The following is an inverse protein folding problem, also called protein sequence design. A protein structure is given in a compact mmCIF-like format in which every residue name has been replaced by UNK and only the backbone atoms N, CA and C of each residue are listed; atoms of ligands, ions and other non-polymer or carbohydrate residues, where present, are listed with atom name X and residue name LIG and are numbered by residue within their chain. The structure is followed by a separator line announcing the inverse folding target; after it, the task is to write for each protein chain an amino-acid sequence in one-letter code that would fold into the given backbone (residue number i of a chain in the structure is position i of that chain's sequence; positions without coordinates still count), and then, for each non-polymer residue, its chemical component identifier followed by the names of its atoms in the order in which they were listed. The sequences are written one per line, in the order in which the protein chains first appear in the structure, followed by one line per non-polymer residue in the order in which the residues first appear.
data_IF_955281688710
#
_entry.id   IF_955281688710
#
_cell.length_a   1.000
_cell.length_b   1.000
_cell.length_c   1.000
_cell.angle_alpha   90.00
_cell.angle_beta   90.00
_cell.angle_gamma   90.00
#
_symmetry.space_group_name_H-M   'P 1'
#
loop_
_entity.id
_entity.type
_entity.pdbx_description
1 polymer ?
#
# COMPACT_ATOMS: atom_id res chain seq x y z
N UNK A 1 -29.05 -18.03 -17.49
CA UNK A 1 -28.35 -16.69 -16.43
C UNK A 1 -29.27 -17.01 -15.40
N UNK A 2 -28.36 -17.92 -13.78
CA UNK A 2 -29.11 -17.70 -12.66
C UNK A 2 -28.66 -16.51 -12.05
N UNK A 3 -29.64 -15.98 -11.32
CA UNK A 3 -29.34 -14.48 -10.30
C UNK A 3 -28.46 -14.74 -9.51
N UNK A 4 -27.63 -13.35 -9.09
CA UNK A 4 -27.12 -13.64 -7.95
C UNK A 4 -27.50 -14.68 -6.64
N UNK A 5 -28.73 -14.25 -6.43
CA UNK A 5 -29.52 -15.12 -5.12
C UNK A 5 -29.74 -16.25 -5.25
N UNK A 6 -30.21 -16.81 -6.80
CA UNK A 6 -30.02 -18.00 -6.92
C UNK A 6 -28.95 -18.45 -6.69
N UNK A 7 -27.69 -18.34 -7.05
CA UNK A 7 -26.04 -18.39 -6.79
C UNK A 7 -26.22 -19.19 -5.76
N UNK A 8 -26.41 -17.85 -4.66
CA UNK A 8 -25.55 -17.89 -3.17
C UNK A 8 -26.31 -18.69 -2.92
N UNK A 9 -27.90 -19.19 -2.90
CA UNK A 9 -28.74 -20.35 -2.40
C UNK A 9 -28.24 -21.48 -2.58
N UNK A 10 -27.74 -21.78 -3.68
CA UNK A 10 -26.99 -23.35 -4.14
C UNK A 10 -25.67 -23.66 -3.86
N UNK A 11 -25.03 -22.30 -3.48
CA UNK A 11 -23.72 -22.35 -3.18
C UNK A 11 -23.92 -22.85 -1.51
N UNK A 12 -25.02 -22.26 -0.66
CA UNK A 12 -25.35 -22.30 0.94
C UNK A 12 -26.22 -23.93 1.04
N UNK A 13 -26.21 -24.47 -0.16
CA UNK A 13 -26.89 -25.96 -0.13
C UNK A 13 -25.99 -26.86 0.01
N UNK A 14 -24.41 -26.87 -0.12
CA UNK A 14 -23.18 -27.36 0.02
C UNK A 14 -23.52 -28.39 -1.04
N UNK A 15 -24.03 -28.03 -2.21
CA UNK A 15 -24.38 -29.13 -3.65
C UNK A 15 -23.08 -29.97 -3.71
N UNK A 16 -23.22 -31.15 -3.56
CA UNK A 16 -21.97 -31.51 -4.15
C UNK A 16 -21.41 -30.96 -5.81
N UNK A 17 -19.88 -30.93 -6.12
CA UNK A 17 -19.96 -30.43 -7.50
C UNK A 17 -20.48 -29.27 -8.38
N UNK A 18 -21.30 -28.39 -7.65
CA UNK A 18 -21.46 -27.45 -7.98
C UNK A 18 -20.35 -26.39 -8.48
N UNK A 19 -20.95 -26.36 -9.97
CA UNK A 19 -19.96 -25.67 -11.07
C UNK A 19 -20.95 -24.23 -12.04
N UNK A 20 -20.68 -23.50 -11.77
CA UNK A 20 -21.31 -21.95 -12.28
C UNK A 20 -20.56 -21.29 -13.21
N UNK A 21 -19.82 -21.86 -14.41
CA UNK A 21 -19.13 -21.15 -15.08
C UNK A 21 -19.54 -19.66 -15.80
N UNK A 22 -18.60 -18.84 -15.46
CA UNK A 22 -18.99 -17.41 -16.25
C UNK A 22 -18.93 -17.39 -17.43
N UNK A 23 -19.52 -16.68 -18.03
CA UNK A 23 -19.06 -16.25 -19.25
C UNK A 23 -18.04 -15.19 -19.55
N UNK A 24 -17.53 -14.27 -18.68
CA UNK A 24 -16.42 -13.56 -18.48
C UNK A 24 -15.42 -13.96 -17.49
N UNK A 25 -14.29 -14.68 -17.68
CA UNK A 25 -13.38 -15.61 -16.65
C UNK A 25 -12.52 -14.26 -16.04
N UNK A 26 -12.43 -13.00 -17.15
CA UNK A 26 -11.45 -12.14 -16.98
C UNK A 26 -12.06 -10.34 -16.20
N UNK A 27 -12.07 -10.26 -15.54
CA UNK A 27 -12.95 -8.85 -15.42
C UNK A 27 -11.93 -7.58 -14.41
N UNK A 28 -12.01 -6.86 -15.22
CA UNK A 28 -11.30 -5.51 -14.69
C UNK A 28 -11.25 -5.16 -13.61
N UNK A 29 -10.71 -4.77 -12.33
CA UNK A 29 -10.80 -4.16 -11.36
C UNK A 29 -11.50 -2.95 -11.06
N UNK A 30 -10.97 -2.00 -12.21
CA UNK A 30 -11.92 -1.11 -12.19
C UNK A 30 -13.96 -1.01 -12.23
N UNK A 31 -14.08 -2.23 -12.72
CA UNK A 31 -15.67 -2.53 -12.83
C UNK A 31 -16.42 -2.59 -11.59
N UNK A 32 -15.71 -2.91 -10.52
CA UNK A 32 -16.27 -3.42 -9.08
C UNK A 32 -15.53 -3.16 -8.07
N UNK A 33 -13.90 -2.38 -7.85
CA UNK A 33 -13.32 -1.96 -6.85
C UNK A 33 -12.87 -0.16 -7.24
N UNK A 34 -13.03 0.71 -6.39
CA UNK A 34 -12.85 1.93 -6.39
C UNK A 34 -11.70 2.19 -5.14
N UNK A 35 -10.59 2.83 -4.94
CA UNK A 35 -10.01 2.91 -3.98
C UNK A 35 -9.50 4.74 -4.33
N UNK A 36 -9.72 4.95 -3.59
CA UNK A 36 -9.29 7.02 -2.97
C UNK A 36 -8.48 6.70 -2.14
N UNK A 37 -7.65 7.85 -1.45
CA UNK A 37 -7.02 7.89 -0.73
C UNK A 37 -6.82 9.38 -0.52
N UNK A 38 -6.70 10.09 1.45
CA UNK A 38 -6.89 10.81 1.82
C UNK A 38 -4.93 11.24 2.63
N UNK A 39 -4.33 12.40 2.00
CA UNK A 39 -3.30 12.42 2.49
C UNK A 39 -3.03 13.35 3.18
N UNK A 40 -1.75 13.54 4.61
CA UNK A 40 -1.51 14.37 5.57
C UNK A 40 -1.63 15.84 4.89
N UNK A 41 -2.31 16.54 5.90
CA UNK A 41 -2.29 17.48 5.98
C UNK A 41 -1.24 18.78 4.95
N UNK A 42 -0.05 18.55 6.01
CA UNK A 42 1.35 19.06 5.16
C UNK A 42 1.15 19.07 3.57
N UNK A 43 0.33 18.10 2.89
CA UNK A 43 0.37 18.48 1.74
C UNK A 43 -0.30 19.24 0.81
N UNK A 44 -1.34 20.36 2.21
CA UNK A 44 -2.14 20.84 1.74
C UNK A 44 -1.92 22.45 1.93
N UNK A 45 -1.01 22.09 3.41
CA UNK A 45 -0.66 23.46 4.22
C UNK A 45 0.39 23.99 3.25
N UNK A 46 0.12 25.51 4.14
CA UNK A 46 0.91 26.94 3.73
C UNK A 46 2.67 26.48 3.04
N UNK A 47 3.14 25.57 4.39
CA UNK A 47 4.62 24.68 3.85
C UNK A 47 4.92 24.22 2.98
N UNK A 48 4.37 23.67 1.67
CA UNK A 48 4.37 23.38 0.67
C UNK A 48 4.25 24.14 -0.49
N UNK A 49 3.72 25.50 -0.43
CA UNK A 49 3.23 26.24 -1.21
C UNK A 49 4.47 27.12 -1.06
N UNK A 50 4.36 28.11 -2.08
CA UNK A 50 5.21 29.41 -3.04
C UNK A 50 5.45 30.15 -1.83
N UNK A 51 4.63 30.84 -1.17
CA UNK A 51 4.25 31.62 -0.20
C UNK A 51 5.54 31.74 0.89
N UNK A 52 5.24 30.34 1.02
CA UNK A 52 6.24 30.15 2.46
C UNK A 52 7.85 29.67 2.20
N UNK A 53 7.64 28.82 0.74
CA UNK A 53 9.10 28.77 0.21
C UNK A 53 9.63 30.25 -0.37
N UNK A 54 9.39 31.06 -0.89
CA UNK A 54 9.77 32.74 -0.97
C UNK A 54 10.07 33.35 0.41
N UNK A 55 9.56 33.26 1.53
CA UNK A 55 9.26 33.33 2.89
C UNK A 55 11.31 33.16 3.73
N UNK A 56 11.21 32.24 2.86
CA UNK A 56 12.40 31.31 3.49
C UNK A 56 14.00 31.39 2.36
N UNK A 57 13.70 32.01 1.24
CA UNK A 57 14.46 32.15 0.18
C UNK A 57 15.25 34.05 0.51
N UNK A 58 14.60 34.55 1.20
CA UNK A 58 14.83 36.25 1.26
C UNK A 58 16.43 36.59 1.16
N UNK A 59 16.82 37.54 0.87
CA UNK A 59 17.91 37.92 0.72
C UNK A 59 18.54 37.94 1.76
N UNK A 60 20.16 37.36 1.63
CA UNK A 60 21.11 37.55 3.20
C UNK A 60 22.62 37.19 2.88
N UNK A 61 23.37 37.05 3.99
CA UNK A 61 24.18 36.78 4.31
C UNK A 61 24.78 35.39 4.27
N UNK A 62 23.71 34.56 3.35
CA UNK A 62 23.59 32.63 3.75
C UNK A 62 24.83 31.77 4.26
N UNK A 63 26.57 32.61 4.01
CA UNK A 63 27.73 31.77 3.93
C UNK A 63 28.00 32.00 5.28
N UNK A 64 27.28 33.07 6.19
CA UNK A 64 28.14 34.09 7.41
C UNK A 64 26.94 33.04 8.36
N UNK A 65 25.91 32.87 8.44
CA UNK A 65 25.29 31.91 9.13
C UNK A 65 25.27 30.31 9.65
N UNK A 66 25.03 29.81 10.84
CA UNK A 66 25.24 28.46 11.08
C UNK A 66 24.84 27.87 10.48
N UNK A 67 25.43 26.54 10.14
CA UNK A 67 24.77 25.06 9.44
C UNK A 67 23.31 24.49 9.94
N UNK A 68 23.41 24.99 11.08
CA UNK A 68 21.92 24.56 11.81
C UNK A 68 20.66 25.40 11.93
N UNK A 69 20.66 26.74 10.77
CA UNK A 69 20.39 27.48 11.50
C UNK A 69 19.01 27.94 10.00
N UNK A 70 17.47 27.62 10.39
CA UNK A 70 16.75 27.32 9.35
C UNK A 70 16.27 28.08 8.63
N UNK A 71 16.68 29.80 8.70
CA UNK A 71 16.63 30.87 8.05
C UNK A 71 17.31 30.38 6.86
N UNK A 72 18.24 29.95 6.51
CA UNK A 72 19.53 29.73 5.32
C UNK A 72 19.34 28.82 4.56
N UNK A 73 18.59 27.13 5.22
CA UNK A 73 18.69 25.86 4.97
C UNK A 73 17.13 25.51 4.92
N UNK A 74 16.25 26.21 5.49
CA UNK A 74 14.75 25.97 4.95
C UNK A 74 14.50 25.63 4.00
N UNK A 75 14.51 26.56 3.22
CA UNK A 75 13.81 26.43 1.88
C UNK A 75 14.09 25.14 1.06
N UNK A 76 14.67 24.68 1.28
CA UNK A 76 15.58 23.24 0.51
C UNK A 76 14.74 21.99 1.29
N UNK A 77 14.66 22.34 2.22
CA UNK A 77 14.02 21.72 3.36
C UNK A 77 12.34 21.07 2.96
N UNK A 78 11.71 22.32 2.87
CA UNK A 78 10.36 22.51 2.99
C UNK A 78 9.92 22.61 1.08
N UNK A 79 11.04 23.16 0.20
CA UNK A 79 10.89 22.53 -0.98
C UNK A 79 10.98 21.00 -1.37
N UNK A 80 11.54 20.23 -0.39
CA UNK A 80 12.07 18.77 -0.72
C UNK A 80 10.69 17.99 -0.02
N UNK A 81 10.08 18.56 0.73
CA UNK A 81 8.74 17.94 1.18
C UNK A 81 7.80 18.43 0.23
N UNK A 82 7.55 19.72 -0.10
CA UNK A 82 6.88 19.80 -1.68
C UNK A 82 6.61 18.92 -2.47
N UNK A 83 7.93 18.66 -3.36
CA UNK A 83 8.35 17.64 -4.21
C UNK A 83 8.07 16.14 -3.60
N UNK A 84 8.32 15.60 -2.48
CA UNK A 84 7.40 14.42 -1.78
C UNK A 84 5.80 14.43 -1.63
N UNK A 85 5.23 15.80 -1.33
CA UNK A 85 4.28 15.36 -1.42
C UNK A 85 3.39 15.13 -2.34
N UNK A 86 4.02 15.90 -3.99
CA UNK A 86 3.49 15.70 -4.83
C UNK A 86 4.03 14.53 -5.56
N UNK A 87 5.40 14.21 -5.92
CA UNK A 87 5.51 12.62 -6.17
C UNK A 87 4.66 11.69 -5.55
N UNK A 88 4.67 11.73 -4.14
CA UNK A 88 3.39 10.91 -3.30
C UNK A 88 2.38 10.56 -4.16
N UNK A 89 1.14 11.72 -4.33
CA UNK A 89 -0.28 11.58 -4.97
C UNK A 89 0.35 11.46 -5.83
N UNK A 90 0.95 11.58 -6.74
CA UNK A 90 1.65 10.90 -8.54
C UNK A 90 1.80 9.65 -8.58
N UNK A 91 2.73 8.87 -7.44
CA UNK A 91 3.10 7.57 -7.76
C UNK A 91 1.49 6.93 -6.97
N UNK A 92 0.51 7.57 -6.37
CA UNK A 92 -0.43 6.77 -5.85
C UNK A 92 -1.48 6.68 -6.99
N UNK A 93 -1.78 8.10 -7.83
CA UNK A 93 -2.85 8.13 -8.63
C UNK A 93 -2.40 7.02 -9.60
N UNK A 94 -0.92 7.13 -9.73
CA UNK A 94 -0.42 5.63 -11.50
C UNK A 94 -0.39 4.67 -10.52
N UNK A 95 -0.34 4.05 -9.52
CA UNK A 95 -0.24 2.65 -8.83
C UNK A 95 -1.86 2.79 -9.08
N UNK A 96 -2.99 3.48 -8.18
CA UNK A 96 -4.37 3.38 -8.76
C UNK A 96 -4.75 3.53 -9.96
N UNK A 97 -4.57 3.54 -11.12
CA UNK A 97 -4.70 3.42 -12.27
C UNK A 97 -4.33 2.06 -13.12
N UNK A 98 -2.46 1.90 -12.75
CA UNK A 98 -2.39 0.34 -13.31
C UNK A 98 -3.18 -0.66 -12.57
N UNK A 99 -3.46 -0.58 -11.13
CA UNK A 99 -3.81 -1.64 -10.26
C UNK A 99 -5.54 -1.59 -11.25
N UNK A 100 -6.45 -0.77 -11.45
CA UNK A 100 -7.64 -0.76 -11.70
C UNK A 100 -8.17 -1.35 -13.15
N UNK A 101 -6.33 -1.29 -13.94
CA UNK A 101 -6.40 -2.54 -15.32
C UNK A 101 -6.18 -3.98 -15.06
N UNK A 102 -5.55 -3.87 -14.10
CA UNK A 102 -5.67 -5.60 -13.79
C UNK A 102 -7.24 -6.25 -13.65
N UNK A 103 -6.94 -7.68 -13.98
CA UNK A 103 -8.17 -8.49 -13.69
C UNK A 103 -8.15 -9.49 -12.52
N UNK A 104 -9.61 -9.74 -12.48
CA UNK A 104 -10.05 -10.76 -11.48
C UNK A 104 -10.18 -11.90 -12.10
N UNK A 105 -9.64 -12.63 -12.02
CA UNK A 105 -9.40 -14.12 -13.06
C UNK A 105 -10.67 -15.47 -12.35
N UNK A 106 -11.63 -15.46 -12.65
CA UNK A 106 -12.15 -16.19 -12.13
C UNK A 106 -12.97 -17.31 -13.13
N UNK A 107 -12.54 -18.58 -13.64
CA UNK A 107 -13.49 -19.78 -14.76
C UNK A 107 -15.18 -19.96 -14.38
N UNK A 108 -15.39 -19.43 -12.31
CA UNK A 108 -16.49 -19.78 -11.95
C UNK A 108 -17.06 -19.15 -11.45
N UNK A 109 -18.49 -18.70 -11.03
CA UNK A 109 -18.96 -17.50 -10.42
C UNK A 109 -18.28 -18.43 -8.63
N UNK A 110 -17.93 -17.36 -7.48
CA UNK A 110 -17.72 -17.65 -6.42
C UNK A 110 -18.86 -16.69 -5.24
N UNK A 111 -18.92 -17.62 -4.38
CA UNK A 111 -19.36 -17.17 -3.39
C UNK A 111 -19.38 -15.76 -2.95
N UNK A 112 -19.74 -15.04 -2.82
CA UNK A 112 -19.70 -13.48 -2.02
C UNK A 112 -18.76 -13.36 -0.57
N UNK A 113 -19.13 -14.15 -0.13
CA UNK A 113 -18.20 -14.81 0.85
C UNK A 113 -16.60 -14.51 0.67
N UNK A 114 -15.92 -15.76 -0.62
CA UNK A 114 -15.00 -16.05 -0.79
C UNK A 114 -14.42 -14.90 -1.74
N UNK A 115 -15.70 -13.98 -2.68
CA UNK A 115 -15.05 -13.15 -2.89
C UNK A 115 -14.18 -11.82 -2.28
N UNK A 116 -14.66 -11.34 -0.98
CA UNK A 116 -14.27 -10.47 -0.33
C UNK A 116 -13.19 -10.55 0.32
N UNK A 117 -13.05 -12.16 0.28
CA UNK A 117 -11.93 -12.41 1.30
C UNK A 117 -10.72 -12.29 0.20
N UNK A 118 -10.89 -12.99 -1.35
CA UNK A 118 -9.99 -13.04 -1.81
C UNK A 118 -9.66 -11.43 -2.31
N UNK A 119 -10.65 -11.00 -2.41
CA UNK A 119 -10.37 -9.11 -2.80
C UNK A 119 -9.61 -8.29 -2.03
N UNK A 120 -9.51 -8.49 -0.63
CA UNK A 120 -9.34 -7.64 0.56
C UNK A 120 -7.62 -8.17 0.43
N UNK A 121 -7.41 -9.73 0.18
CA UNK A 121 -5.88 -9.79 0.01
C UNK A 121 -5.00 -8.95 -1.07
N UNK A 122 -5.66 -8.98 -2.01
CA UNK A 122 -5.65 -8.25 -3.37
C UNK A 122 -4.97 -6.97 -3.10
N UNK A 123 -5.92 -6.31 -2.21
CA UNK A 123 -5.89 -4.98 -2.23
C UNK A 123 -5.18 -4.27 -0.91
N UNK A 124 -4.43 -5.33 -0.26
CA UNK A 124 -3.61 -5.35 0.88
C UNK A 124 -2.37 -5.55 0.21
N UNK A 125 -2.18 -6.37 -0.59
CA UNK A 125 -1.20 -6.66 -1.48
C UNK A 125 -0.67 -5.18 -2.04
N UNK A 126 -1.61 -4.63 -3.29
CA UNK A 126 -1.56 -3.53 -3.52
C UNK A 126 -1.03 -2.77 -2.86
N UNK A 127 -1.79 -1.67 -1.31
CA UNK A 127 -1.49 -0.87 -0.75
C UNK A 127 -0.15 -1.26 -0.15
N UNK A 128 0.88 -2.55 0.30
CA UNK A 128 1.46 -2.52 0.99
C UNK A 128 3.07 -2.35 0.05
N UNK A 129 2.46 -3.06 -1.49
CA UNK A 129 3.36 -3.24 -2.47
C UNK A 129 3.77 -1.33 -3.20
N UNK A 130 2.72 -0.76 -2.78
CA UNK A 130 2.71 0.62 -3.27
C UNK A 130 4.14 1.20 -2.39
N UNK A 131 3.38 1.22 -1.48
CA UNK A 131 4.25 1.97 -0.19
C UNK A 131 5.90 1.54 0.00
N UNK A 132 5.51 0.35 0.01
CA UNK A 132 7.08 -0.69 -0.14
C UNK A 132 8.06 -0.43 -0.93
N UNK A 133 7.49 -0.12 -2.23
CA UNK A 133 8.45 -0.20 -3.56
C UNK A 133 9.10 1.54 -3.83
N UNK A 134 8.32 2.31 -3.43
CA UNK A 134 8.28 3.88 -3.04
C UNK A 134 9.44 4.10 -2.09
N UNK A 135 9.48 3.38 -0.58
CA UNK A 135 10.25 3.62 0.19
C UNK A 135 11.21 2.86 0.23
N UNK A 136 11.42 1.73 -0.64
CA UNK A 136 12.71 1.36 -1.22
C UNK A 136 13.03 1.94 -2.23
N UNK A 137 12.95 2.80 -3.35
CA UNK A 137 13.51 3.47 -3.76
C UNK A 137 14.04 4.76 -3.65
N UNK A 138 13.33 5.67 -2.63
CA UNK A 138 14.09 6.34 -2.06
C UNK A 138 15.01 6.04 -0.92
N UNK A 139 14.85 5.17 -0.16
CA UNK A 139 16.19 4.14 0.37
C UNK A 139 17.81 4.22 -0.22
N UNK A 140 17.36 3.50 -1.31
CA UNK A 140 18.32 3.41 -2.69
C UNK A 140 18.78 4.98 -2.90
N UNK A 141 18.01 5.98 -3.22
CA UNK A 141 18.41 7.05 -3.70
C UNK A 141 19.52 7.77 -2.31
N UNK A 142 19.07 7.91 -0.81
CA UNK A 142 19.84 8.04 -0.04
C UNK A 142 21.10 7.21 0.41
N UNK A 143 21.41 6.01 0.36
CA UNK A 143 22.67 4.96 0.28
C UNK A 143 23.28 5.01 -1.27
N UNK A 144 22.84 5.35 -2.13
CA UNK A 144 23.56 6.04 -3.50
C UNK A 144 24.90 7.30 -2.93
N UNK A 145 23.46 8.22 -2.27
CA UNK A 145 23.92 9.67 -2.27
C UNK A 145 25.36 9.57 -1.32
N UNK A 146 24.82 8.81 0.23
CA UNK A 146 25.76 8.93 0.83
C UNK A 146 27.01 8.04 0.97
N UNK A 147 26.95 6.74 0.27
CA UNK A 147 28.16 6.09 -0.33
C UNK A 147 28.66 6.79 -1.30
N UNK A 148 28.51 7.52 -2.19
CA UNK A 148 29.23 8.12 -3.29
C UNK A 148 29.63 9.52 -2.37
N UNK A 149 29.48 9.87 -1.43
CA UNK A 149 30.03 11.09 -0.88
C UNK A 149 29.90 12.43 -1.62
N UNK A 150 28.45 12.68 -1.97
CA UNK A 150 27.93 13.13 -3.14
C UNK A 150 27.87 14.87 -1.84
N UNK A 151 28.89 16.11 -2.31
CA UNK A 151 28.66 17.10 -1.36
C UNK A 151 27.78 17.96 -1.33
N UNK A 152 27.14 17.99 -0.25
CA UNK A 152 25.67 18.65 -0.11
C UNK A 152 25.98 20.20 -0.62
N UNK A 153 24.92 20.84 -1.25
CA UNK A 153 25.23 22.04 -1.73
C UNK A 153 25.51 22.86 -0.28
N UNK A 154 25.09 22.36 0.74
CA UNK A 154 25.22 23.44 1.89
C UNK A 154 26.23 22.75 3.22
N UNK A 155 27.37 22.05 2.66
CA UNK A 155 28.46 21.69 3.41
C UNK A 155 28.04 21.06 4.34
N UNK A 156 26.84 20.19 4.69
CA UNK A 156 25.92 19.47 5.67
C UNK A 156 26.76 18.66 5.67
N UNK A 157 27.45 17.41 4.72
CA UNK A 157 28.02 16.15 4.99
C UNK A 157 29.74 16.38 4.81
N UNK A 158 30.13 17.38 3.83
CA UNK A 158 31.40 17.60 3.69
C UNK A 158 31.48 19.24 3.65
N UNK A 159 32.76 19.78 3.87
CA UNK A 159 33.15 21.12 3.68
C UNK A 159 34.40 20.80 2.91
N UNK A 160 35.09 21.79 2.04
CA UNK A 160 35.96 22.19 1.45
C UNK A 160 36.33 23.60 1.75
N UNK A 161 37.50 24.12 1.13
CA UNK A 161 38.08 24.96 1.76
C UNK A 161 39.52 25.19 0.79
N UNK A 162 39.63 26.69 0.14
CA UNK A 162 41.31 27.07 -0.74
C UNK A 162 42.09 27.06 -0.04
N UNK A 163 43.46 26.14 -0.04
CA UNK A 163 44.51 26.88 0.64
C UNK A 163 45.35 27.78 -0.11
N UNK A 164 45.30 28.89 0.64
CA UNK A 164 46.47 29.66 -0.25
C UNK A 164 47.85 30.03 -0.36
N UNK A 165 48.17 28.09 0.25
CA UNK A 165 49.39 28.25 -0.23
C UNK A 165 49.82 27.56 -1.73
N UNK A 166 50.10 28.96 -2.61
CA UNK A 166 50.76 28.82 -3.57
C UNK A 166 51.55 27.74 -4.39
N UNK A 167 50.41 26.49 -4.89
CA UNK A 167 51.46 25.28 -6.03
C UNK A 167 50.47 24.28 -5.19
N UNK A 168 49.87 23.95 -4.29
CA UNK A 168 48.76 22.61 -4.05
C UNK A 168 47.59 22.57 -5.04
N UNK A 169 47.50 22.05 -6.39
CA UNK A 169 46.03 21.67 -7.25
C UNK A 169 45.29 21.05 -6.36
N UNK A 170 45.38 20.66 -5.30
CA UNK A 170 44.50 19.80 -4.43
C UNK A 170 43.16 20.60 -3.15
N UNK A 171 41.96 20.17 -4.26
CA UNK A 171 40.78 20.95 -2.64
C UNK A 171 41.15 20.14 -1.31
N UNK A 172 41.28 20.72 -0.26
CA UNK A 172 41.51 19.51 0.67
C UNK A 172 39.71 19.81 1.33
N UNK A 173 39.43 18.83 1.97
CA UNK A 173 38.19 18.07 2.30
C UNK A 173 38.04 17.67 3.95
N UNK A 174 37.06 18.20 4.46
CA UNK A 174 36.42 17.46 6.11
C UNK A 174 35.32 16.97 5.85
N UNK A 175 34.88 15.53 6.44
CA UNK A 175 33.72 15.31 7.20
C UNK A 175 33.06 16.26 8.13
N UNK A 176 32.00 16.49 8.51
CA UNK A 176 30.95 17.29 8.98
C UNK A 176 30.67 16.09 10.04
N UNK A 177 30.88 16.73 11.29
CA UNK A 177 30.56 15.83 12.42
C UNK A 177 29.36 17.00 13.65
N UNK A 178 28.01 16.67 13.37
CA UNK A 178 27.05 17.59 13.94
C UNK A 178 27.48 16.81 15.65
N UNK A 179 27.82 15.79 15.90
CA UNK A 179 28.33 15.35 17.41
C UNK A 179 29.36 15.04 17.35
N UNK A 180 30.12 15.13 18.31
CA UNK A 180 31.37 14.69 19.16
C UNK A 180 31.54 12.87 18.66
N UNK A 181 30.76 12.35 18.44
CA UNK A 181 30.45 10.90 18.17
C UNK A 181 30.02 10.56 16.68
N UNK A 182 29.92 11.24 15.80
CA UNK A 182 28.74 11.35 14.88
C UNK A 182 29.69 11.84 13.37
N UNK A 183 30.11 10.99 12.37
CA UNK A 183 31.02 11.81 11.76
C UNK A 183 29.66 11.55 10.26
N UNK A 184 29.92 12.34 9.34
CA UNK A 184 28.94 12.13 8.07
C UNK A 184 29.88 11.71 6.84
N UNK A 185 30.96 11.63 7.03
CA UNK A 185 31.87 10.66 6.27
C UNK A 185 31.73 9.42 6.77
N UNK A 186 31.12 8.54 7.34
CA UNK A 186 30.82 7.07 8.17
C UNK A 186 29.42 6.78 7.91
N UNK A 187 28.30 7.86 8.56
CA UNK A 187 27.04 8.14 8.84
C UNK A 187 25.79 8.86 8.88
N UNK A 188 24.99 8.11 7.90
CA UNK A 188 23.65 9.30 7.26
C UNK A 188 22.90 9.58 8.05
N UNK A 189 22.85 8.66 9.41
CA UNK A 189 21.79 9.25 10.28
C UNK A 189 22.54 10.24 11.38
N UNK A 190 23.19 10.95 11.29
CA UNK A 190 24.19 11.84 12.11
C UNK A 190 22.97 13.09 12.05
N UNK A 191 22.75 13.55 12.99
CA UNK A 191 21.40 15.12 13.40
C UNK A 191 22.31 15.74 14.91
N UNK A 192 21.60 16.84 14.26
CA UNK A 192 21.82 17.79 15.51
C UNK A 192 20.41 18.78 15.24
N UNK A 193 20.14 18.82 16.83
CA UNK A 193 19.15 20.08 16.93
C UNK A 193 19.14 21.30 16.20
N UNK A 194 18.28 21.79 15.16
CA UNK A 194 18.45 23.19 14.01
C UNK A 194 17.40 24.25 15.03
N UNK A 195 17.78 25.23 14.19
CA UNK A 195 16.56 26.68 14.85
C UNK A 195 17.17 27.83 14.32
N UNK A 196 17.35 28.84 15.34
CA UNK A 196 18.22 29.85 14.64
C UNK A 196 19.23 30.25 15.62
N UNK A 197 20.27 31.02 15.29
CA UNK A 197 21.32 30.93 15.60
C UNK A 197 21.68 32.38 15.26
N UNK A 198 22.33 33.51 16.33
CA UNK A 198 23.26 34.46 16.06
C UNK A 198 24.60 33.83 15.83
N UNK A 199 25.10 35.12 15.08
CA UNK A 199 26.79 34.82 14.82
C UNK A 199 27.53 35.77 15.50
N UNK A 200 28.30 35.95 16.40
CA UNK A 200 29.07 36.79 17.11
C UNK A 200 30.66 37.02 15.45
N UNK A 201 30.13 38.23 15.08
CA UNK A 201 31.36 38.26 14.16
C UNK A 201 32.79 38.41 14.99
N UNK A 202 33.53 36.97 15.35
CA UNK A 202 35.20 37.63 15.45
C UNK A 202 35.82 37.11 13.92
N UNK A 203 36.40 38.14 13.12
CA UNK A 203 36.98 38.44 12.30
C UNK A 203 38.16 37.73 12.20
N UNK A 204 38.72 36.35 12.41
CA UNK A 204 39.98 35.84 12.21
C UNK A 204 40.24 36.57 10.77
N UNK A 205 42.01 36.38 10.29
CA UNK A 205 42.48 37.13 9.21
C UNK A 205 42.45 36.21 7.90
N UNK A 206 42.32 34.67 8.39
CA UNK A 206 42.27 33.78 7.57
C UNK A 206 40.82 33.08 7.08
N UNK A 207 39.73 34.19 6.75
CA UNK A 207 38.85 33.68 5.70
C UNK A 207 38.10 32.64 6.48
N UNK A 208 38.60 31.99 7.64
CA UNK A 208 37.42 30.90 7.84
C UNK A 208 36.72 31.64 9.36
N UNK A 209 35.48 31.77 9.38
CA UNK A 209 34.87 32.95 10.71
C UNK A 209 34.91 31.50 11.76
N UNK A 210 35.65 31.76 12.80
CA UNK A 210 35.14 30.96 13.94
C UNK A 210 34.08 31.74 14.30
N UNK A 211 32.83 30.99 13.38
CA UNK A 211 31.97 31.14 14.53
C UNK A 211 31.13 30.61 15.64
N UNK A 212 31.51 31.82 16.50
CA UNK A 212 30.62 31.26 17.95
C UNK A 212 29.24 31.90 17.97
N UNK A 213 28.85 30.47 17.16
CA UNK A 213 27.17 30.62 17.04
C UNK A 213 26.54 30.47 18.27
N UNK A 214 25.51 31.71 18.59
CA UNK A 214 24.94 31.47 19.91
C UNK A 214 23.18 30.84 19.80
N UNK A 215 22.61 29.54 19.94
CA UNK A 215 20.91 29.20 19.39
C UNK A 215 20.12 30.22 20.34
N UNK A 216 19.50 31.59 19.43
CA UNK A 216 18.21 31.98 20.14
C UNK A 216 17.00 31.05 20.22
N UNK A 217 16.57 30.32 19.52
CA UNK A 217 15.83 29.46 19.27
C UNK A 217 15.72 28.35 18.81
N UNK A 218 15.39 27.26 19.61
CA UNK A 218 15.55 25.77 19.12
C UNK A 218 14.44 25.28 18.67
N UNK A 219 14.02 25.29 17.31
CA UNK A 219 12.55 24.72 16.84
C UNK A 219 12.44 23.33 17.12
N UNK A 220 10.95 23.16 18.03
CA UNK A 220 10.70 21.77 17.96
C UNK A 220 10.67 20.80 16.71
N UNK A 221 11.26 19.68 16.96
CA UNK A 221 11.10 18.88 15.73
C UNK A 221 11.91 19.06 14.42
N UNK A 222 12.63 20.22 14.41
CA UNK A 222 13.42 20.44 13.51
C UNK A 222 15.28 20.08 13.34
N UNK A 223 15.66 18.93 13.08
CA UNK A 223 17.03 18.49 12.96
C UNK A 223 17.70 18.23 11.59
N UNK A 224 18.99 18.81 11.66
CA UNK A 224 20.00 19.10 10.99
C UNK A 224 20.70 18.38 10.69
N UNK A 225 20.65 17.41 9.53
CA UNK A 225 21.73 15.54 9.13
C UNK A 225 22.86 16.21 8.19
N UNK A 226 23.32 15.19 7.71
CA UNK A 226 24.36 15.18 6.97
C UNK A 226 23.92 15.54 5.33
N UNK A 227 22.46 15.51 4.86
CA UNK A 227 22.14 16.18 3.94
C UNK A 227 20.68 16.82 3.94
N UNK A 228 20.30 17.62 2.88
CA UNK A 228 18.79 18.00 3.17
C UNK A 228 17.69 16.77 3.04
N UNK A 229 17.92 15.58 2.51
CA UNK A 229 17.20 14.78 2.53
C UNK A 229 17.19 14.37 4.41
N UNK A 230 18.81 13.53 4.84
CA UNK A 230 18.23 13.72 5.85
C UNK A 230 18.04 14.45 7.04
N UNK A 231 18.35 15.93 6.81
CA UNK A 231 17.66 16.65 7.37
C UNK A 231 15.98 16.61 7.82
N UNK A 232 15.59 16.29 6.20
CA UNK A 232 13.82 16.60 6.46
C UNK A 232 13.64 15.19 6.74
N UNK A 233 13.87 14.30 6.75
CA UNK A 233 13.47 12.74 7.32
C UNK A 233 13.73 12.53 8.45
N UNK A 234 14.94 13.12 9.50
CA UNK A 234 15.08 12.75 10.80
C UNK A 234 14.52 13.93 11.86
N UNK A 235 13.71 15.04 10.62
CA UNK A 235 12.93 15.98 11.63
C UNK A 235 11.37 15.49 11.97
N UNK A 236 10.68 16.07 12.50
CA UNK A 236 9.30 15.80 12.91
C UNK A 236 8.30 17.44 12.43
N UNK A 237 7.05 16.98 12.48
CA UNK A 237 6.16 18.13 12.28
C UNK A 237 5.96 19.27 13.29
N UNK A 238 6.32 18.58 14.84
CA UNK A 238 6.08 19.42 15.98
C UNK A 238 5.36 21.10 15.59
N UNK A 239 7.08 22.01 15.29
CA UNK A 239 6.64 23.37 15.27
C UNK A 239 5.81 23.52 14.51
N UNK A 240 5.69 22.59 13.38
CA UNK A 240 4.72 23.15 12.08
C UNK A 240 2.66 22.91 12.81
N UNK A 241 2.38 22.36 13.88
CA UNK A 241 1.48 22.22 14.17
C UNK A 241 1.11 23.34 14.83
N UNK A 242 1.87 24.05 15.77
CA UNK A 242 2.26 24.89 16.78
C UNK A 242 2.45 26.75 16.22
N UNK A 243 1.41 27.46 16.31
CA UNK A 243 1.18 28.62 16.02
C UNK A 243 2.40 29.32 16.39
N UNK A 244 2.60 29.47 17.60
CA UNK A 244 3.66 30.42 18.62
C UNK A 244 5.15 30.35 17.83
N UNK A 245 5.29 29.01 17.66
CA UNK A 245 6.57 28.63 16.88
C UNK A 245 6.69 29.16 15.23
N UNK A 246 5.52 29.02 14.72
CA UNK A 246 5.96 29.80 13.28
C UNK A 246 5.80 31.13 13.35
N UNK A 247 4.91 31.54 14.19
CA UNK A 247 5.15 32.91 14.55
C UNK A 247 6.53 33.94 15.35
N UNK A 248 7.20 32.78 15.95
CA UNK A 248 8.54 33.01 16.27
C UNK A 248 9.82 32.90 14.71
N UNK A 249 9.62 32.39 14.12
CA UNK A 249 10.34 31.85 13.01
C UNK A 249 10.06 33.12 11.49
N UNK A 250 8.55 33.95 11.94
CA UNK A 250 8.61 34.72 11.15
C UNK A 250 8.83 35.86 11.74
N UNK A 251 9.39 36.22 13.23
CA UNK A 251 9.53 37.39 13.80
C UNK A 251 11.23 37.58 13.57
N UNK A 252 12.18 36.04 13.74
CA UNK A 252 13.31 36.73 13.59
C UNK A 252 13.96 36.51 11.88
N UNK A 253 13.21 36.68 11.00
CA UNK A 253 13.53 36.24 9.69
C UNK A 253 13.10 38.28 9.35
N UNK A 254 12.39 38.65 10.01
CA UNK A 254 12.00 40.27 9.65
C UNK A 254 13.31 41.01 10.36
N UNK A 255 14.24 40.36 11.24
CA UNK A 255 15.23 40.93 12.16
C UNK A 255 16.20 40.96 11.46
N UNK A 256 17.02 40.37 10.67
CA UNK A 256 18.08 40.82 9.94
C UNK A 256 18.15 41.25 8.67
N UNK A 257 18.15 42.70 8.46
CA UNK A 257 17.64 43.45 7.09
C UNK A 257 17.48 42.42 5.64
N UNK A 258 17.16 41.26 5.98
CA UNK A 258 16.16 40.86 4.69
C UNK A 258 15.15 41.35 4.62
N UNK A 259 15.29 41.95 3.08
CA UNK A 259 14.07 42.61 2.73
C UNK A 259 12.90 41.35 2.13
N UNK A 260 12.51 41.13 3.42
CA UNK A 260 11.20 40.26 2.88
C UNK A 260 9.91 41.26 2.04
N UNK A 261 10.03 40.75 0.35
CA UNK A 261 8.59 41.23 -0.16
C UNK A 261 7.40 41.29 0.60
N UNK A 262 7.20 42.01 1.43
CA UNK A 262 6.28 42.51 1.92
C UNK A 262 4.65 41.26 2.19
N UNK A 263 4.82 40.33 2.61
CA UNK A 263 4.17 38.85 2.48
C UNK A 263 2.89 38.71 3.52
N UNK A 264 1.55 39.79 3.02
CA UNK A 264 0.47 39.87 2.89
C UNK A 264 -0.50 38.79 3.81
N UNK A 265 0.73 37.16 3.59
CA UNK A 265 0.04 36.64 4.07
C UNK A 265 0.52 35.87 5.02
N UNK A 266 0.31 36.11 6.56
CA UNK A 266 0.81 34.92 7.23
C UNK A 266 0.85 33.67 7.29
N UNK A 267 1.48 32.73 7.38
CA UNK A 267 1.60 31.34 7.57
C UNK A 267 0.56 30.65 8.62
N UNK A 268 -0.03 30.01 8.36
CA UNK A 268 -0.82 29.19 9.55
C UNK A 268 -0.24 28.02 9.90
N UNK A 269 0.02 28.08 11.22
CA UNK A 269 0.53 26.12 11.57
C UNK A 269 -1.06 25.12 11.17
N UNK A 270 -0.39 24.23 10.80
CA UNK A 270 -1.36 23.06 10.33
C UNK A 270 -2.27 22.84 11.46
N UNK A 271 -3.28 22.36 11.61
CA UNK A 271 -4.50 21.97 12.20
C UNK A 271 -4.07 20.62 13.05
N UNK A 272 -4.20 21.29 14.28
CA UNK A 272 -4.30 19.85 15.52
C UNK A 272 -5.13 19.23 16.01
N UNK A 273 -6.73 19.82 15.33
CA UNK A 273 -7.81 19.19 15.65
C UNK A 273 -7.97 17.97 14.82
N UNK A 274 -7.79 18.25 13.54
CA UNK A 274 -7.43 17.48 12.54
C UNK A 274 -7.41 15.74 12.78
N UNK A 275 -8.10 15.25 12.76
CA UNK A 275 -7.73 13.39 12.90
C UNK A 275 -6.44 13.37 11.95
N UNK A 276 -5.49 12.58 12.80
CA UNK A 276 -4.18 11.92 11.80
C UNK A 276 -3.76 11.00 12.83
N UNK A 277 -3.55 10.13 11.35
CA UNK A 277 -2.43 8.69 12.21
C UNK A 277 -1.06 8.71 12.54
N UNK A 278 -0.61 9.90 12.31
CA UNK A 278 0.70 10.46 12.66
C UNK A 278 0.80 11.54 13.57
N UNK A 279 1.10 11.55 14.80
CA UNK A 279 1.61 12.01 15.76
C UNK A 279 2.38 13.47 15.49
N UNK A 280 2.46 14.50 15.96
CA UNK A 280 3.08 15.29 15.70
C UNK A 280 4.61 14.75 15.94
N UNK A 281 5.32 14.52 16.80
CA UNK A 281 6.56 14.34 16.80
C UNK A 281 6.98 12.95 16.15
N UNK A 282 6.08 12.35 15.15
CA UNK A 282 6.32 11.57 14.00
C UNK A 282 7.48 11.37 13.06
N UNK A 283 8.23 11.27 13.31
CA UNK A 283 9.31 11.19 11.80
C UNK A 283 8.93 11.66 10.90
N UNK A 284 9.50 12.03 10.50
CA UNK A 284 8.87 12.89 8.76
C UNK A 284 9.22 11.33 7.87
N UNK A 285 10.31 11.01 7.96
CA UNK A 285 10.76 9.46 7.07
C UNK A 285 9.68 8.68 7.19
N UNK A 286 9.05 8.34 8.68
CA UNK A 286 8.00 7.60 8.88
C UNK A 286 6.54 7.85 8.12
N UNK A 287 6.90 8.95 8.41
CA UNK A 287 5.21 9.23 7.15
C UNK A 287 5.60 9.44 5.53
N UNK A 288 6.55 9.60 5.02
CA UNK A 288 6.95 9.56 3.99
C UNK A 288 7.43 8.00 3.20
N UNK A 289 7.72 7.24 3.99
CA UNK A 289 7.52 6.08 3.55
C UNK A 289 6.30 4.97 3.41
N UNK A 290 5.42 5.57 4.34
CA UNK A 290 3.61 5.71 3.96
C UNK A 290 2.84 6.43 3.19
N UNK A 291 4.14 7.13 2.21
CA UNK A 291 3.36 8.07 1.26
C UNK A 291 2.52 9.11 1.34
N UNK A 292 2.44 10.03 2.14
CA UNK A 292 1.69 11.02 3.68
C UNK A 292 0.43 10.19 3.48
N UNK A 293 -0.29 8.58 3.43
CA UNK A 293 -1.43 8.56 3.23
C UNK A 293 -1.88 8.51 4.48
N UNK A 294 -3.25 9.29 4.67
CA UNK A 294 -4.25 9.12 6.05
C UNK A 294 -4.70 8.17 6.42
N UNK A 295 -5.68 7.81 4.67
CA UNK A 295 -6.69 6.84 5.18
C UNK A 295 -6.63 6.20 3.68
N UNK A 296 -6.67 5.00 3.26
CA UNK A 296 -7.18 4.75 2.00
C UNK A 296 -8.86 4.48 2.23
N UNK A 297 -9.62 4.53 1.03
CA UNK A 297 -11.32 4.40 1.01
C UNK A 297 -11.15 3.55 -0.20
N UNK A 298 -11.55 2.47 0.38
CA UNK A 298 -11.41 1.12 -0.18
C UNK A 298 -13.35 1.07 -0.04
N UNK A 299 -13.81 0.45 -1.45
CA UNK A 299 -15.48 0.83 -1.73
C UNK A 299 -15.34 -0.87 -2.88
N UNK A 300 -15.46 -1.98 -2.92
CA UNK A 300 -15.61 -3.76 -3.70
C UNK A 300 -17.04 -3.81 -3.55
N UNK A 301 -17.72 -3.53 -4.67
CA UNK A 301 -19.19 -4.60 -5.13
C UNK A 301 -19.23 -5.65 -5.77
N UNK A 302 -19.41 -6.72 -4.80
CA UNK A 302 -19.73 -8.32 -5.28
C UNK A 302 -20.48 -8.08 -6.42
N UNK A 303 -21.70 -7.33 -6.70
CA UNK A 303 -22.72 -7.15 -7.49
C UNK A 303 -22.44 -6.97 -8.57
N UNK A 304 -21.99 -5.82 -9.03
CA UNK A 304 -21.10 -5.26 -9.72
C UNK A 304 -20.34 -6.33 -10.60
N UNK A 305 -19.26 -7.09 -9.63
CA UNK A 305 -18.45 -8.66 -9.94
C UNK A 305 -19.29 -9.34 -10.62
N UNK A 306 -20.42 -9.99 -9.54
CA UNK A 306 -21.53 -10.78 -10.24
C UNK A 306 -21.95 -10.67 -11.70
N UNK A 307 -22.37 -9.22 -11.64
CA UNK A 307 -22.83 -9.36 -13.13
C UNK A 307 -21.82 -9.33 -14.46
N UNK A 308 -20.74 -8.73 -14.26
CA UNK A 308 -19.58 -9.33 -15.05
C UNK A 308 -19.19 -10.91 -15.31
N UNK A 309 -19.00 -11.28 -13.84
CA UNK A 309 -18.95 -12.85 -14.46
C UNK A 309 -19.89 -13.67 -15.25
N UNK A 310 -21.53 -12.62 -15.17
CA UNK A 310 -22.15 -13.38 -15.72
C UNK A 310 -22.54 -15.19 -15.78
N UNK A 311 -23.06 -15.80 -14.82
CA UNK A 311 -22.71 -17.06 -15.26
C UNK A 311 -23.59 -17.93 -16.15
N UNK A 312 -23.58 -18.69 -17.04
CA UNK A 312 -24.14 -19.22 -18.29
C UNK A 312 -25.21 -20.13 -17.98
N UNK A 313 -24.94 -20.98 -17.05
CA UNK A 313 -25.51 -21.90 -16.20
C UNK A 313 -25.08 -22.37 -14.88
N UNK A 314 -25.66 -23.09 -13.90
CA UNK A 314 -25.06 -23.80 -13.19
C UNK A 314 -25.47 -26.01 -12.80
N UNK A 315 -24.80 -26.67 -12.76
CA UNK A 315 -24.79 -27.77 -12.60
C UNK A 315 -24.33 -28.22 -11.39
N UNK A 316 -24.82 -29.50 -10.81
CA UNK A 316 -24.41 -30.22 -9.39
C UNK A 316 -25.06 -31.87 -9.19
N UNK A 317 -23.89 -32.75 -8.85
CA UNK A 317 -24.19 -33.97 -8.99
C UNK A 317 -25.22 -33.72 -7.41
N UNK A 318 -26.06 -34.70 -7.61
CA UNK A 318 -27.65 -35.19 -6.49
C UNK A 318 -26.78 -36.90 -6.42
N UNK A 319 -26.17 -36.65 -5.03
CA UNK A 319 -25.95 -37.73 -4.79
C UNK A 319 -27.54 -38.80 -4.22
N UNK A 320 -28.00 -39.20 -4.42
CA UNK A 320 -29.27 -39.96 -4.36
C UNK A 320 -29.01 -40.71 -3.18
N UNK A 321 -28.36 -40.65 -1.80
CA UNK A 321 -28.86 -41.53 -0.83
C UNK A 321 -29.41 -42.68 -1.45
N UNK A 322 -29.20 -44.34 -1.41
CA UNK A 322 -30.07 -44.93 -1.95
C UNK A 322 -30.89 -45.38 -1.40
N UNK A 323 -32.34 -45.49 -2.59
CA UNK A 323 -33.34 -45.40 -1.94
C UNK A 323 -33.27 -46.91 -1.51
N UNK A 324 -34.46 -47.26 -0.35
CA UNK A 324 -34.71 -48.50 -0.04
C UNK A 324 -34.98 -49.55 -1.09
N UNK A 325 -35.49 -49.31 -2.03
CA UNK A 325 -35.99 -49.83 -2.99
C UNK A 325 -34.65 -50.26 -4.14
N UNK A 326 -33.40 -49.26 -3.94
CA UNK A 326 -32.33 -49.49 -4.84
C UNK A 326 -31.61 -50.55 -4.09
N UNK A 327 -31.63 -50.26 -2.60
CA UNK A 327 -30.62 -51.60 -2.12
C UNK A 327 -31.18 -52.96 -2.13
N UNK A 328 -32.67 -52.92 -2.38
CA UNK A 328 -33.94 -54.46 -2.08
C UNK A 328 -33.73 -54.68 -3.72
N UNK A 329 -33.18 -53.83 -4.78
CA UNK A 329 -33.50 -54.24 -6.15
C UNK A 329 -31.70 -54.83 -6.39
N UNK A 330 -30.91 -54.43 -5.89
CA UNK A 330 -29.17 -54.81 -5.59
C UNK A 330 -29.12 -56.09 -4.92
N UNK A 331 -30.02 -56.09 -3.98
CA UNK A 331 -29.86 -57.31 -2.93
C UNK A 331 -30.21 -58.43 -3.98
N UNK A 332 -31.96 -58.15 -4.48
CA UNK A 332 -32.59 -59.42 -4.93
C UNK A 332 -31.80 -60.36 -6.06
N UNK A 333 -31.24 -59.05 -7.07
CA UNK A 333 -30.32 -59.05 -8.28
C UNK A 333 -29.00 -59.47 -7.95
N UNK A 334 -28.35 -60.02 -6.45
CA UNK A 334 -27.30 -60.50 -6.48
C UNK A 334 -27.54 -61.72 -5.67
N UNK A 335 -29.10 -62.19 -5.31
CA UNK A 335 -29.09 -63.25 -4.25
C UNK A 335 -29.55 -64.04 -5.63
N UNK A 336 -29.75 -63.76 -6.57
CA UNK A 336 -29.91 -64.88 -7.62
C UNK A 336 -31.64 -65.05 -7.68
N UNK A 337 -32.52 -63.96 -7.58
CA UNK A 337 -34.49 -63.78 -7.67
C UNK A 337 -34.44 -64.26 -8.75
N UNK A 338 -33.81 -63.86 -10.17
CA UNK A 338 -34.03 -64.47 -11.14
C UNK A 338 -34.05 -66.00 -11.02
N UNK A 339 -33.16 -66.77 -10.96
CA UNK A 339 -32.34 -67.69 -10.58
C UNK A 339 -33.38 -68.93 -9.77
N UNK A 340 -33.98 -67.89 -9.23
CA UNK A 340 -34.96 -68.95 -8.26
C UNK A 340 -36.48 -69.08 -8.58
N UNK A 341 -36.58 -67.70 -9.26
CA UNK A 341 -37.50 -67.40 -10.02
C UNK A 341 -38.44 -68.62 -11.04
N UNK A 342 -37.01 -68.63 -11.93
CA UNK A 342 -36.79 -69.70 -13.09
C UNK A 342 -36.82 -71.35 -12.74
N UNK A 343 -36.39 -71.29 -11.44
CA UNK A 343 -36.35 -72.70 -10.74
C UNK A 343 -38.18 -73.00 -10.73
N UNK A 344 -38.88 -71.83 -10.11
CA UNK A 344 -40.33 -72.19 -9.93
C UNK A 344 -41.20 -72.26 -10.88
N UNK A 345 -40.44 -71.61 -11.89
CA UNK A 345 -41.40 -71.79 -13.36
C UNK A 345 -41.11 -72.44 -13.91
N UNK A 346 -39.92 -73.20 -13.84
CA UNK A 346 -39.71 -74.69 -15.17
C UNK A 346 -39.80 -75.79 -14.25
N UNK A 347 -40.54 -76.22 -12.70
CA UNK A 347 -41.39 -76.69 -12.07
C UNK A 347 -42.79 -77.11 -12.89
N UNK A 348 -43.34 -75.87 -12.55
CA UNK A 348 -44.52 -74.99 -12.99
C UNK A 348 -45.15 -75.75 -14.20
N UNK A 349 -43.77 -75.51 -15.11
CA UNK A 349 -44.04 -76.04 -16.88
C UNK A 349 -44.20 -77.25 -17.37
N UNK A 350 -43.13 -77.91 -16.21
CA UNK A 350 -43.15 -79.57 -16.33
C UNK A 350 -44.16 -79.74 -15.64
N UNK A 351 -44.71 -79.70 -14.68
CA UNK A 351 -45.91 -80.11 -14.32
C UNK A 351 -47.74 -80.16 -15.04
N UNK A 352 -46.98 -78.80 -16.01
CA UNK A 352 -48.33 -78.57 -17.10
C UNK A 352 -48.12 -78.96 -18.34
N UNK A 353 -46.88 -79.15 -18.60
CA UNK A 353 -46.60 -80.39 -19.91
C UNK A 353 -46.77 -82.07 -19.66
N UNK A 354 -46.66 -82.29 -18.59
CA UNK A 354 -46.87 -83.68 -17.95
C UNK A 354 -48.36 -83.93 -17.92
N UNK A 355 -49.30 -83.05 -17.34
CA UNK A 355 -50.89 -83.24 -17.42
C UNK A 355 -51.36 -82.97 -18.72
N UNK A 356 -50.87 -82.27 -19.69
CA UNK A 356 -51.05 -82.38 -20.68
C UNK A 356 -51.11 -83.35 -21.80
N UNK A 357 -49.95 -83.84 -21.80
CA UNK A 357 -49.06 -85.20 -22.40
C UNK A 357 -50.24 -86.59 -21.42
N UNK A 358 -50.51 -86.40 -20.25
CA UNK A 358 -50.93 -87.52 -19.92
C UNK A 358 -52.70 -87.19 -20.56
N UNK A 359 -53.18 -85.97 -20.73
CA UNK A 359 -55.09 -86.08 -20.77
C UNK A 359 -54.67 -86.19 -22.43
N UNK A 360 -53.37 -86.14 -23.51
CA UNK A 360 -53.58 -86.07 -24.63
C UNK A 360 -53.11 -87.94 -24.92
N UNK A 361 -52.61 -88.55 -23.74
CA UNK A 361 -52.31 -89.90 -23.73
C UNK A 361 -53.78 -91.31 -23.63
N UNK A 362 -54.42 -90.15 -23.00
CA UNK A 362 -55.76 -91.16 -22.31
C UNK A 362 -57.19 -90.81 -23.72
N UNK A 363 -56.98 -89.61 -24.14
CA UNK A 363 -57.47 -89.98 -25.45
C UNK A 363 -57.45 -90.72 -26.75
N UNK A 364 -56.16 -91.16 -27.01
CA UNK A 364 -55.78 -92.26 -27.72
C UNK A 364 -56.08 -93.64 -27.50
N UNK A 365 -56.51 -93.93 -26.26
CA UNK A 365 -57.08 -95.07 -25.98
C UNK A 365 -58.43 -95.72 -26.03
N UNK A 366 -59.30 -94.22 -25.98
CA UNK A 366 -60.72 -94.14 -26.40
C UNK A 366 -61.01 -94.61 -28.03
N UNK A 367 -60.01 -94.35 -28.69
CA UNK A 367 -60.26 -94.07 -30.15
C UNK A 367 -60.37 -95.60 -31.40
N UNK A 368 -59.82 -96.62 -29.97
CA UNK A 368 -59.73 -98.37 -30.61
C UNK A 368 -60.64 -98.82 -29.52
N UNK A 369 -61.92 -99.31 -29.71
CA UNK A 369 -62.67 -100.44 -29.45
C UNK A 369 -63.77 -99.41 -30.04
#
# INVERSE_FOLDING_TARGET
MPSQSQYENLYASNLNGLQCPCSRISVPYKEFIIINSTFHQVCTSDFVKDVWLNFLYGYGLWFYQSRYDIRVRGAAYFELLSALCSTSQITITNAVNQFAEETFVSAQAISQTNFFVQTDVIIRQFQTSTTSEFSRTLQLIRDITHGNTFISSFYLNWQWWVSDESGNSTLPTRAISPTNNCSCGTRSDCVKSGGIYTVGYNFEPYGIPNINSTQMFAMPGFNVGCSSVETLFQSTFECLYNQTCIDQLQMFATTIGFVIPAATDYTMAMNSTFVSRFQPNTTIVDIVNELFIEQWEVNVSYSKFYEQCAPMYCSYTFEKSPTFIYIVTRTIGIYGGLTVALRYISLYMIQLGSYIENRCRNNRVTSLT
#
